data_IF_084205645464
#
_entry.id   IF_084205645464
#
_cell.length_a   1.000
_cell.length_b   1.000
_cell.length_c   1.000
_cell.angle_alpha   90.00
_cell.angle_beta   90.00
_cell.angle_gamma   90.00
#
_symmetry.space_group_name_H-M   'P 1'
#
loop_
_entity.id
_entity.type
_entity.pdbx_description
1 polymer ?
#
# COMPACT_ATOMS: atom_id res chain seq x y z
N UNK A 1 4.06 0.63 15.25
CA UNK A 1 3.98 0.47 13.59
C UNK A 1 4.81 -0.63 13.23
N UNK A 2 4.98 -1.13 12.10
CA UNK A 2 6.04 -2.05 11.65
C UNK A 2 6.76 -1.11 10.08
N UNK A 3 7.38 -1.49 10.05
CA UNK A 3 8.68 -0.63 8.52
C UNK A 3 7.69 -0.66 7.58
N UNK A 4 7.48 0.63 6.59
CA UNK A 4 6.77 0.74 5.02
C UNK A 4 7.67 0.08 4.49
N UNK A 5 6.66 0.43 3.22
CA UNK A 5 7.42 -0.66 1.98
C UNK A 5 7.55 0.49 0.58
N UNK A 6 8.48 1.03 0.22
CA UNK A 6 8.44 1.68 -1.00
C UNK A 6 8.92 0.69 -1.95
N UNK A 7 8.24 1.10 -3.34
CA UNK A 7 8.98 0.61 -5.16
C UNK A 7 8.31 2.14 -5.79
N UNK A 8 9.75 1.90 -6.70
CA UNK A 8 9.31 2.90 -7.65
C UNK A 8 9.38 1.57 -9.54
N UNK A 9 8.01 1.98 -10.30
CA UNK A 9 7.62 0.88 -10.74
C UNK A 9 7.69 1.72 -12.29
N UNK A 10 8.53 1.73 -13.51
CA UNK A 10 8.34 2.01 -14.72
C UNK A 10 7.24 1.06 -15.17
N UNK A 11 6.37 1.48 -16.01
CA UNK A 11 5.33 1.14 -16.64
C UNK A 11 4.65 2.09 -17.21
N UNK A 12 4.82 1.94 -19.11
CA UNK A 12 3.76 3.09 -20.16
C UNK A 12 4.75 4.35 -20.22
N UNK A 13 5.86 4.68 -20.03
CA UNK A 13 6.69 5.74 -20.01
C UNK A 13 6.74 5.95 -19.02
N UNK A 14 5.91 5.99 -17.47
CA UNK A 14 5.48 6.45 -16.47
C UNK A 14 5.83 6.05 -15.41
N UNK A 15 6.55 6.77 -14.51
CA UNK A 15 7.27 6.02 -13.05
C UNK A 15 6.43 6.48 -11.82
N UNK A 16 5.74 5.69 -11.37
CA UNK A 16 5.02 5.11 -10.16
C UNK A 16 5.85 4.91 -8.64
N UNK A 17 5.20 5.73 -8.15
CA UNK A 17 5.60 5.31 -6.27
C UNK A 17 4.47 4.41 -5.46
N UNK A 18 4.95 3.94 -5.57
CA UNK A 18 3.85 2.71 -4.43
C UNK A 18 4.70 3.12 -2.98
N UNK A 19 3.56 3.21 -1.93
CA UNK A 19 4.39 3.94 -0.71
C UNK A 19 2.61 3.08 0.61
N UNK A 20 3.34 1.67 1.37
CA UNK A 20 2.77 1.32 1.98
C UNK A 20 3.22 1.43 3.43
N UNK A 21 1.95 2.29 4.14
CA UNK A 21 2.41 2.47 5.81
C UNK A 21 1.52 1.62 6.58
N UNK A 22 2.03 1.74 7.75
CA UNK A 22 1.37 1.00 8.75
C UNK A 22 0.71 2.13 9.99
N UNK A 23 -0.71 2.44 10.03
CA UNK A 23 -0.93 3.43 11.15
C UNK A 23 -0.66 3.41 12.56
N UNK A 24 -0.29 1.79 12.76
CA UNK A 24 -0.08 1.67 14.07
C UNK A 24 -1.19 1.42 15.26
N UNK A 25 -1.22 0.58 16.37
CA UNK A 25 -2.34 -0.10 17.39
C UNK A 25 -3.41 1.26 17.69
N UNK A 26 -3.05 2.46 17.71
CA UNK A 26 -3.77 3.75 17.39
C UNK A 26 -4.44 4.15 16.67
N UNK A 27 -4.50 3.72 15.09
CA UNK A 27 -4.92 3.77 13.82
C UNK A 27 -4.56 2.81 13.16
N UNK A 28 -5.31 1.57 13.37
CA UNK A 28 -4.72 0.20 12.77
C UNK A 28 -5.11 0.00 11.63
N UNK A 29 -4.44 0.67 10.48
CA UNK A 29 -5.17 0.66 8.82
C UNK A 29 -4.00 0.31 8.39
N UNK A 30 -3.64 -0.44 7.43
CA UNK A 30 -2.52 -0.67 6.31
C UNK A 30 -3.12 0.49 5.54
N UNK A 31 -2.35 1.33 4.91
CA UNK A 31 -2.60 2.78 4.25
C UNK A 31 -1.59 2.36 2.71
N UNK A 32 -1.94 2.11 1.43
CA UNK A 32 -0.97 2.43 0.12
C UNK A 32 -1.42 3.20 -0.29
N UNK A 33 -0.44 4.09 -1.12
CA UNK A 33 -0.73 4.97 -1.68
C UNK A 33 0.07 4.84 -3.09
N UNK A 34 -0.10 5.17 -3.98
CA UNK A 34 0.52 5.07 -5.70
C UNK A 34 0.41 6.82 -6.04
N UNK A 35 1.50 7.41 -6.48
CA UNK A 35 1.91 9.12 -6.92
C UNK A 35 2.67 8.32 -8.66
N UNK A 36 2.31 9.19 -8.91
CA UNK A 36 2.66 9.71 -10.53
C UNK A 36 3.26 11.08 -10.56
N UNK A 37 4.82 11.41 -10.89
CA UNK A 37 5.16 12.65 -10.68
C UNK A 37 4.61 13.64 -10.12
N UNK A 38 4.40 13.19 -8.69
CA UNK A 38 4.45 13.84 -7.60
C UNK A 38 2.71 13.66 -7.25
N UNK A 39 1.74 13.59 -8.03
CA UNK A 39 1.02 13.37 -7.94
C UNK A 39 0.12 12.16 -7.27
N UNK A 40 -0.94 12.55 -6.28
CA UNK A 40 -1.59 11.19 -5.86
C UNK A 40 -2.48 10.37 -6.56
N UNK A 41 -2.64 9.56 -7.02
CA UNK A 41 -3.16 8.92 -7.94
C UNK A 41 -4.61 7.92 -7.17
N UNK A 42 -3.98 7.45 -6.47
CA UNK A 42 -5.05 6.07 -5.44
C UNK A 42 -4.48 6.15 -4.19
N UNK A 43 -5.68 5.48 -3.32
CA UNK A 43 -5.38 5.65 -2.16
C UNK A 43 -5.82 4.40 -1.56
N UNK A 44 -5.68 3.13 -0.57
CA UNK A 44 -6.02 1.81 -0.56
C UNK A 44 -5.86 1.70 1.09
N UNK A 45 -6.91 1.19 1.66
CA UNK A 45 -6.99 1.51 3.12
C UNK A 45 -7.38 0.41 3.38
N UNK A 46 -6.93 -0.54 4.27
CA UNK A 46 -7.14 -1.83 5.08
C UNK A 46 -7.33 -2.21 6.87
N UNK A 47 -8.27 -2.19 7.18
CA UNK A 47 -8.30 -1.95 8.96
C UNK A 47 -7.50 -3.33 9.29
N UNK A 48 -7.04 -3.21 10.38
CA UNK A 48 -6.40 -4.50 11.13
C UNK A 48 -7.06 -4.69 12.41
N UNK A 49 -7.75 -3.68 12.48
CA UNK A 49 -8.20 -3.36 13.97
C UNK A 49 -8.78 -4.83 14.84
N UNK A 50 -9.04 -6.33 14.01
CA UNK A 50 -9.39 -7.64 14.38
C UNK A 50 -8.07 -8.34 15.18
N UNK A 51 -7.35 -7.84 14.66
CA UNK A 51 -5.73 -8.10 15.19
C UNK A 51 -4.64 -7.72 16.29
N UNK A 52 -5.55 -6.42 17.06
CA UNK A 52 -4.93 -6.01 17.92
C UNK A 52 -4.45 -6.45 19.26
N UNK A 53 -5.16 -7.51 19.74
CA UNK A 53 -5.14 -8.39 20.54
C UNK A 53 -4.64 -9.72 20.31
N UNK A 54 -3.89 -9.73 19.32
CA UNK A 54 -3.10 -11.23 19.06
C UNK A 54 -1.95 -10.57 19.20
N UNK A 55 -0.97 -11.75 20.00
CA UNK A 55 0.32 -11.67 21.03
C UNK A 55 1.41 -11.18 19.32
N UNK A 56 1.28 -12.00 17.98
CA UNK A 56 2.32 -11.52 16.98
C UNK A 56 1.20 -11.09 16.04
N UNK A 57 0.76 -10.08 16.11
CA UNK A 57 0.03 -8.87 15.46
C UNK A 57 0.99 -8.44 14.27
N UNK A 58 2.31 -7.91 14.92
CA UNK A 58 2.97 -7.45 13.80
C UNK A 58 3.89 -8.23 12.53
N UNK A 59 4.14 -9.41 12.89
CA UNK A 59 4.41 -10.52 11.70
C UNK A 59 3.21 -10.64 10.38
N UNK A 60 1.76 -10.41 10.96
CA UNK A 60 0.39 -10.69 10.56
C UNK A 60 0.33 -9.03 9.23
N UNK A 61 0.83 -8.00 10.25
CA UNK A 61 0.42 -6.82 9.62
C UNK A 61 1.18 -6.83 8.40
N UNK A 62 2.67 -7.31 8.80
CA UNK A 62 3.94 -7.08 7.83
C UNK A 62 3.47 -7.68 6.41
N UNK A 63 2.83 -8.88 6.99
CA UNK A 63 2.58 -9.82 5.71
C UNK A 63 1.44 -9.12 5.07
N UNK A 64 0.56 -8.64 5.84
CA UNK A 64 -0.58 -8.07 5.02
C UNK A 64 -0.42 -6.33 4.25
N UNK A 65 0.37 -5.67 4.90
CA UNK A 65 1.10 -4.97 4.21
C UNK A 65 1.93 -5.08 2.86
N UNK A 66 2.72 -6.30 2.57
CA UNK A 66 3.16 -7.22 1.43
C UNK A 66 2.22 -7.37 0.66
N UNK A 67 1.07 -8.26 1.04
CA UNK A 67 0.06 -8.49 0.58
C UNK A 67 -0.78 -7.22 -0.40
N UNK A 68 -1.37 -6.12 0.11
CA UNK A 68 -1.57 -5.08 -0.35
C UNK A 68 -0.74 -4.17 -1.37
N UNK A 69 0.47 -4.32 -0.93
CA UNK A 69 1.42 -3.37 -2.12
C UNK A 69 1.39 -4.38 -3.19
N UNK A 70 1.76 -5.57 -3.39
CA UNK A 70 2.19 -6.52 -4.05
C UNK A 70 0.64 -6.33 -5.12
N UNK A 71 -0.73 -6.21 -4.83
CA UNK A 71 -1.81 -5.91 -5.53
C UNK A 71 -1.77 -5.17 -6.18
N UNK A 72 -1.15 -4.04 -5.31
CA UNK A 72 -1.73 -2.13 -5.76
C UNK A 72 -0.25 -2.26 -7.19
N UNK A 73 0.58 -2.80 -6.65
CA UNK A 73 1.68 -2.92 -8.32
C UNK A 73 0.83 -3.68 -9.29
N UNK A 74 0.40 -4.92 -9.10
CA UNK A 74 -0.04 -5.51 -10.09
C UNK A 74 -1.18 -4.53 -10.61
N UNK A 75 -2.50 -3.40 -10.64
CA UNK A 75 -3.19 -2.82 -10.62
C UNK A 75 -2.61 -1.71 -11.31
N UNK A 76 -1.25 -1.40 -11.31
CA UNK A 76 -0.59 -0.80 -12.09
C UNK A 76 -0.34 -1.37 -13.42
N UNK A 77 0.17 -2.29 -13.43
CA UNK A 77 0.72 -3.12 -14.40
C UNK A 77 -0.88 -4.12 -15.32
N UNK A 78 -1.80 -3.76 -15.00
CA UNK A 78 -3.08 -4.37 -15.12
C UNK A 78 -3.98 -2.67 -15.90
N UNK A 79 -3.46 -1.77 -15.77
CA UNK A 79 -3.48 0.14 -16.43
C UNK A 79 -4.49 0.33 -15.28
N UNK A 80 -5.09 -0.34 -14.46
CA UNK A 80 -6.38 0.08 -13.16
C UNK A 80 -6.44 1.69 -13.06
N UNK A 81 -4.61 1.66 -12.76
CA UNK A 81 -4.29 3.17 -12.18
C UNK A 81 -4.02 4.26 -12.97
N UNK A 82 -4.48 4.24 -14.53
CA UNK A 82 -4.00 5.02 -15.26
C UNK A 82 -5.55 5.86 -15.18
N UNK A 83 -5.20 7.08 -14.98
CA UNK A 83 -6.35 8.22 -14.96
C UNK A 83 -7.66 8.06 -15.48
N UNK A 84 -8.64 7.85 -15.30
CA UNK A 84 -10.11 7.99 -15.99
C UNK A 84 -10.34 9.00 -16.49
N UNK A 85 -10.22 9.53 -18.05
CA UNK A 85 -10.23 10.68 -18.62
C UNK A 85 -11.47 11.40 -17.93
#
# INVERSE_FOLDING_TARGET
>A
MVTGINSDIDYNNKMFHVQTEDGGLNNPIILTRIFCSGVLITTRKTSYVYLVEIEDWKSIVERLMKEQHDEMIQEIYRGNVMAQN
#
